data_IF_161829802740
#
_entry.id   IF_161829802740
#
_cell.length_a   1.000
_cell.length_b   1.000
_cell.length_c   1.000
_cell.angle_alpha   90.00
_cell.angle_beta   90.00
_cell.angle_gamma   90.00
#
_symmetry.space_group_name_H-M   'P 1'
#
loop_
_entity.id
_entity.type
_entity.pdbx_description
1 polymer ?
#
# COMPACT_ATOMS: atom_id res chain seq x y z
N UNK A 1 27.10 9.86 -2.74
CA UNK A 1 26.66 8.71 -2.26
C UNK A 1 25.94 8.05 -3.34
N UNK A 2 26.37 6.68 -2.85
CA UNK A 2 25.71 5.95 -4.19
C UNK A 2 23.99 5.69 -4.46
N UNK A 3 23.85 6.13 -5.49
CA UNK A 3 22.33 5.72 -5.72
C UNK A 3 21.91 4.85 -6.55
N UNK A 4 20.86 4.28 -6.31
CA UNK A 4 20.09 3.23 -7.29
C UNK A 4 18.50 3.16 -7.64
N UNK A 5 18.19 2.73 -8.70
CA UNK A 5 16.55 2.87 -9.25
C UNK A 5 16.04 1.92 -8.44
N UNK A 6 14.90 1.85 -7.55
CA UNK A 6 14.03 0.96 -7.53
C UNK A 6 13.29 0.54 -8.63
N UNK A 7 12.54 1.25 -9.51
CA UNK A 7 11.77 1.37 -10.84
C UNK A 7 12.50 1.81 -11.66
N UNK A 8 12.88 0.89 -13.05
CA UNK A 8 13.97 1.98 -13.79
C UNK A 8 13.47 2.82 -14.58
N UNK A 9 14.89 3.80 -14.54
CA UNK A 9 14.70 4.93 -15.13
C UNK A 9 14.01 5.66 -15.86
N UNK A 10 14.41 4.87 -17.62
CA UNK A 10 13.48 5.13 -18.73
C UNK A 10 12.43 4.11 -18.58
N UNK A 11 11.71 3.23 -17.77
CA UNK A 11 10.39 2.53 -17.55
C UNK A 11 10.26 2.20 -16.49
N UNK A 12 9.01 3.02 -15.81
CA UNK A 12 8.76 3.06 -14.27
C UNK A 12 7.56 1.94 -13.92
N UNK A 13 7.54 0.67 -15.17
CA UNK A 13 6.38 -0.83 -14.88
C UNK A 13 7.98 -1.74 -14.43
N UNK A 14 8.80 -1.20 -15.16
CA UNK A 14 10.01 -2.48 -14.49
C UNK A 14 10.25 -2.15 -13.04
N UNK A 15 10.50 -3.19 -12.24
CA UNK A 15 11.29 -2.99 -11.12
C UNK A 15 12.12 -4.06 -11.12
N UNK A 16 13.15 -3.48 -9.95
CA UNK A 16 14.28 -4.05 -9.63
C UNK A 16 14.00 -5.54 -9.04
N UNK A 17 15.00 -6.55 -9.48
CA UNK A 17 14.44 -7.90 -8.92
C UNK A 17 15.81 -8.76 -8.23
N UNK A 18 16.61 -8.38 -9.29
CA UNK A 18 18.05 -9.30 -9.09
C UNK A 18 19.39 -8.20 -9.18
N UNK A 19 20.34 -8.76 -8.22
CA UNK A 19 21.85 -8.06 -8.30
C UNK A 19 22.85 -9.05 -7.99
N UNK A 20 23.75 -8.79 -8.90
CA UNK A 20 24.98 -9.78 -8.88
C UNK A 20 26.26 -8.76 -9.31
N UNK A 21 27.29 -8.66 -8.90
CA UNK A 21 28.82 -8.26 -9.39
C UNK A 21 28.83 -8.93 -10.87
N UNK A 22 28.99 -10.49 -10.60
CA UNK A 22 29.48 -11.21 -12.16
C UNK A 22 28.10 -11.37 -13.32
N UNK A 23 28.93 -11.13 -14.15
CA UNK A 23 27.70 -11.51 -15.13
C UNK A 23 27.29 -12.71 -15.61
N UNK A 24 28.41 -13.85 -15.46
CA UNK A 24 27.52 -15.09 -15.68
C UNK A 24 25.79 -15.20 -14.75
N UNK A 25 25.84 -14.95 -13.50
CA UNK A 25 24.95 -15.51 -12.76
C UNK A 25 23.86 -14.18 -13.06
N UNK A 26 24.06 -13.36 -13.32
CA UNK A 26 22.74 -12.41 -14.66
C UNK A 26 21.95 -12.96 -15.11
N UNK A 27 23.41 -13.70 -16.33
CA UNK A 27 22.73 -14.49 -17.82
C UNK A 27 22.02 -15.57 -17.16
N UNK A 28 22.53 -16.60 -15.83
CA UNK A 28 21.87 -17.43 -15.13
C UNK A 28 20.79 -16.91 -15.15
N UNK A 29 20.66 -15.99 -13.66
CA UNK A 29 19.18 -15.17 -13.60
C UNK A 29 18.24 -15.46 -14.55
N UNK A 30 18.08 -14.53 -16.04
CA UNK A 30 17.61 -14.26 -16.88
C UNK A 30 17.61 -15.72 -17.73
N UNK A 31 18.14 -16.29 -17.76
CA UNK A 31 17.63 -17.17 -18.81
C UNK A 31 16.25 -18.49 -17.21
N UNK A 32 16.37 -18.17 -16.18
CA UNK A 32 15.65 -18.56 -15.33
C UNK A 32 14.18 -18.28 -15.32
N UNK A 33 14.12 -16.75 -16.05
CA UNK A 33 12.59 -16.26 -15.83
C UNK A 33 11.57 -16.80 -16.93
N UNK A 34 10.35 -16.80 -16.48
CA UNK A 34 9.22 -17.56 -17.68
C UNK A 34 9.48 -16.64 -18.54
N UNK A 35 9.17 -16.79 -19.63
CA UNK A 35 8.73 -16.17 -21.21
C UNK A 35 7.73 -15.31 -20.79
N UNK A 36 6.99 -14.42 -20.51
CA UNK A 36 5.63 -13.63 -19.84
C UNK A 36 6.58 -12.65 -19.09
N UNK A 37 7.49 -12.73 -18.36
CA UNK A 37 8.56 -12.07 -17.66
C UNK A 37 9.18 -11.11 -18.77
N UNK A 38 8.98 -9.91 -18.99
CA UNK A 38 9.89 -8.42 -19.69
C UNK A 38 11.00 -8.19 -18.59
N UNK A 39 12.32 -8.24 -19.02
CA UNK A 39 13.78 -8.20 -18.85
C UNK A 39 14.19 -7.14 -19.27
N UNK A 40 15.27 -6.37 -18.04
CA UNK A 40 15.90 -5.32 -18.74
C UNK A 40 17.37 -5.19 -17.28
N UNK A 41 18.55 -4.90 -18.17
CA UNK A 41 19.73 -5.01 -17.16
C UNK A 41 20.10 -3.69 -17.25
N UNK A 42 20.71 -3.79 -16.21
CA UNK A 42 21.76 -2.05 -16.01
C UNK A 42 22.77 -2.25 -15.42
N UNK A 43 23.88 -1.59 -15.85
CA UNK A 43 25.37 -1.60 -14.69
C UNK A 43 25.53 -0.43 -14.15
N UNK A 44 26.14 -0.67 -13.08
CA UNK A 44 26.06 0.38 -11.88
C UNK A 44 27.54 0.08 -11.64
N UNK A 45 28.22 1.49 -11.22
CA UNK A 45 29.82 1.20 -10.98
C UNK A 45 29.32 2.72 -10.01
N UNK A 46 29.94 1.79 -8.56
CA UNK A 46 29.44 3.20 -7.38
C UNK A 46 30.84 2.82 -6.32
N UNK A 47 30.96 1.27 -5.99
CA UNK A 47 31.86 1.27 -4.53
C UNK A 47 32.85 0.02 -5.61
N UNK A 48 32.22 -1.11 -5.94
CA UNK A 48 32.19 -1.89 -6.72
C UNK A 48 30.76 -1.71 -8.04
N UNK A 49 31.87 -2.89 -9.33
CA UNK A 49 30.94 -2.78 -10.32
C UNK A 49 29.74 -3.86 -10.59
N UNK A 50 28.48 -3.38 -10.21
CA UNK A 50 27.29 -4.55 -10.35
C UNK A 50 26.65 -4.60 -11.01
N UNK A 51 25.69 -5.24 -11.67
CA UNK A 51 24.37 -5.35 -12.58
C UNK A 51 23.49 -5.74 -11.92
N UNK A 52 22.18 -5.12 -12.08
CA UNK A 52 20.44 -5.11 -11.67
C UNK A 52 20.13 -5.86 -13.19
N UNK A 53 18.92 -6.39 -12.38
CA UNK A 53 18.03 -7.24 -13.46
C UNK A 53 16.71 -6.25 -12.89
N UNK A 54 16.49 -5.61 -14.03
CA UNK A 54 14.67 -5.49 -13.55
C UNK A 54 13.43 -6.24 -14.87
N UNK A 55 12.45 -6.43 -13.93
CA UNK A 55 11.89 -7.30 -14.18
C UNK A 55 10.17 -6.43 -14.43
N UNK A 56 9.38 -7.43 -15.23
CA UNK A 56 7.85 -6.75 -15.79
C UNK A 56 6.92 -7.64 -16.11
N UNK A 57 5.82 -7.97 -15.60
CA UNK A 57 5.04 -8.65 -15.98
C UNK A 57 4.12 -7.79 -16.82
N UNK A 58 3.72 -8.56 -18.29
CA UNK A 58 2.38 -7.78 -19.35
C UNK A 58 1.60 -8.74 -18.97
N UNK A 59 0.22 -7.48 -18.17
CA UNK A 59 -0.90 -8.19 -17.47
C UNK A 59 -1.80 -6.85 -16.94
N UNK A 60 -2.32 -5.95 -17.77
CA UNK A 60 -2.81 -5.08 -17.54
C UNK A 60 -4.11 -4.60 -18.36
N UNK A 61 -5.07 -4.78 -18.01
CA UNK A 61 -6.83 -4.34 -19.23
C UNK A 61 -7.16 -3.46 -18.44
N UNK A 62 -8.39 -2.27 -18.84
CA UNK A 62 -8.97 -1.46 -17.84
C UNK A 62 -9.90 -1.92 -16.65
N UNK A 63 -10.43 -1.03 -15.83
CA UNK A 63 -10.84 -1.81 -14.27
C UNK A 63 -12.46 -1.94 -14.63
N UNK A 64 -12.84 -1.09 -15.32
CA UNK A 64 -14.35 -0.91 -15.96
C UNK A 64 -14.53 -2.20 -16.77
N UNK A 65 -13.79 -3.41 -17.03
CA UNK A 65 -13.80 -4.70 -17.42
C UNK A 65 -13.60 -5.77 -16.89
N UNK A 66 -13.75 -5.58 -15.39
CA UNK A 66 -13.27 -6.66 -14.24
C UNK A 66 -14.65 -6.75 -13.97
N UNK A 67 -14.94 -7.85 -14.39
CA UNK A 67 -15.90 -8.96 -13.97
C UNK A 67 -16.27 -9.54 -12.37
N UNK A 68 -17.05 -8.52 -11.92
CA UNK A 68 -17.11 -8.64 -10.21
C UNK A 68 -18.13 -10.04 -10.32
N UNK A 69 -18.07 -11.45 -10.59
CA UNK A 69 -19.02 -12.13 -9.91
C UNK A 69 -18.56 -12.71 -9.07
N UNK A 70 -18.63 -12.01 -7.73
CA UNK A 70 -18.67 -12.09 -6.51
C UNK A 70 -18.77 -13.15 -5.56
N UNK A 71 -20.17 -13.32 -6.05
CA UNK A 71 -21.30 -14.40 -5.45
C UNK A 71 -20.77 -15.50 -4.98
N UNK A 72 -19.91 -16.32 -5.69
CA UNK A 72 -18.79 -17.72 -4.88
C UNK A 72 -17.51 -17.62 -4.23
N UNK A 73 -16.89 -16.16 -4.01
CA UNK A 73 -16.46 -15.92 -3.15
C UNK A 73 -16.96 -15.08 -1.88
N UNK A 74 -17.99 -14.49 -2.24
CA UNK A 74 -18.77 -13.69 -1.12
C UNK A 74 -19.55 -14.81 0.33
N UNK A 75 -20.07 -16.27 -0.47
CA UNK A 75 -20.56 -16.88 -0.12
C UNK A 75 -20.09 -18.03 0.83
N UNK A 76 -18.31 -17.86 0.66
CA UNK A 76 -17.66 -18.82 1.60
C UNK A 76 -16.98 -17.74 2.88
N UNK A 77 -17.46 -16.76 3.02
CA UNK A 77 -17.16 -16.24 3.82
C UNK A 77 -18.53 -15.97 4.81
N UNK A 78 -17.61 -15.41 6.09
CA UNK A 78 -18.86 -15.58 7.18
C UNK A 78 -19.76 -14.08 6.77
N UNK A 79 -20.34 -14.01 7.26
CA UNK A 79 -21.89 -13.09 7.27
C UNK A 79 -21.24 -11.69 7.67
N UNK A 80 -20.38 -11.30 8.30
CA UNK A 80 -19.53 -10.13 8.88
C UNK A 80 -18.83 -9.70 7.90
N UNK A 81 -17.73 -10.79 7.91
CA UNK A 81 -16.79 -10.58 6.69
C UNK A 81 -17.81 -10.00 5.21
N UNK A 82 -18.33 -11.10 4.64
CA UNK A 82 -18.86 -10.56 3.07
C UNK A 82 -19.44 -9.10 3.49
N UNK A 83 -20.39 -8.52 4.64
CA UNK A 83 -20.70 -7.88 4.84
C UNK A 83 -20.05 -6.10 4.78
N UNK A 84 -19.02 -6.72 5.38
CA UNK A 84 -17.60 -5.17 5.39
C UNK A 84 -16.89 -5.22 3.70
N UNK A 85 -16.99 -6.47 3.48
CA UNK A 85 -15.77 -6.88 2.21
C UNK A 85 -16.83 -6.15 0.98
N UNK A 86 -18.23 -6.38 0.90
CA UNK A 86 -18.67 -5.85 -0.06
C UNK A 86 -19.33 -4.45 -0.22
N UNK A 87 -18.94 -3.83 0.92
CA UNK A 87 -18.89 -1.92 1.17
C UNK A 87 -17.58 -1.68 0.70
N UNK A 88 -16.36 -2.69 1.15
CA UNK A 88 -14.81 -1.92 0.98
C UNK A 88 -15.19 -1.85 -0.97
N UNK A 89 -15.76 -3.42 -1.17
CA UNK A 89 -15.57 -2.96 -2.98
C UNK A 89 -16.79 -1.54 -3.67
N UNK A 90 -17.67 -1.46 -2.68
CA UNK A 90 -18.23 -0.19 -3.24
C UNK A 90 -17.69 0.99 -2.74
N UNK A 91 -16.97 0.98 -2.07
CA UNK A 91 -15.82 1.94 -1.67
C UNK A 91 -15.01 2.19 -2.64
N UNK A 92 -14.22 0.97 -2.99
CA UNK A 92 -13.46 1.49 -4.29
C UNK A 92 -13.89 1.87 -5.34
N UNK A 93 -15.01 1.03 -5.72
CA UNK A 93 -15.44 1.04 -7.32
C UNK A 93 -16.28 2.84 -7.43
N UNK A 94 -16.82 3.68 -6.31
CA UNK A 94 -16.78 4.66 -6.04
C UNK A 94 -15.60 5.71 -6.28
N UNK A 95 -14.38 5.36 -5.39
CA UNK A 95 -13.52 6.52 -5.79
C UNK A 95 -12.55 5.68 -7.40
N UNK A 96 -13.15 4.78 -8.17
CA UNK A 96 -12.36 5.02 -9.23
C UNK A 96 -13.37 5.59 -10.43
N UNK A 97 -14.52 5.54 -10.19
CA UNK A 97 -15.20 6.19 -10.73
C UNK A 97 -15.38 7.45 -10.53
N UNK A 98 -15.11 8.33 -9.27
CA UNK A 98 -14.80 9.70 -8.98
C UNK A 98 -13.42 10.22 -9.77
N UNK A 99 -12.16 9.24 -9.50
CA UNK A 99 -11.13 9.04 -10.48
C UNK A 99 -11.21 9.89 -11.69
N UNK A 100 -12.20 8.77 -12.63
CA UNK A 100 -12.41 8.94 -13.94
C UNK A 100 -12.77 10.03 -14.53
N UNK A 101 -13.95 10.29 -13.64
CA UNK A 101 -14.56 12.21 -13.68
C UNK A 101 -13.45 12.90 -13.53
N UNK A 102 -12.51 12.67 -12.83
CA UNK A 102 -11.48 14.02 -12.85
C UNK A 102 -10.62 13.98 -13.68
N UNK A 103 -9.98 13.12 -14.09
CA UNK A 103 -9.14 13.14 -14.29
C UNK A 103 -9.24 12.47 -16.34
N UNK A 104 -10.57 12.29 -16.76
CA UNK A 104 -11.13 12.39 -18.06
C UNK A 104 -10.48 11.03 -18.94
N UNK A 105 -9.91 10.10 -17.64
CA UNK A 105 -9.38 8.81 -18.19
C UNK A 105 -9.80 7.50 -17.84
N UNK A 106 -9.88 6.12 -17.72
CA UNK A 106 -10.13 5.09 -17.50
C UNK A 106 -8.82 4.99 -16.67
N UNK A 107 -9.16 4.56 -15.15
CA UNK A 107 -7.93 4.37 -14.08
C UNK A 107 -7.74 2.59 -14.43
N UNK A 108 -6.40 2.19 -14.93
CA UNK A 108 -6.19 1.21 -15.49
C UNK A 108 -5.46 0.11 -14.42
N UNK A 109 -6.22 -1.39 -14.11
CA UNK A 109 -5.99 -2.34 -13.60
C UNK A 109 -4.67 -2.90 -14.21
N UNK A 110 -3.42 -3.17 -12.81
CA UNK A 110 -2.27 -3.58 -13.04
C UNK A 110 -2.46 -5.13 -13.06
N UNK A 111 -3.32 -5.78 -12.07
CA UNK A 111 -4.02 -7.02 -11.73
C UNK A 111 -5.06 -6.84 -11.64
N UNK A 112 -5.79 -8.19 -11.81
CA UNK A 112 -7.09 -8.58 -10.69
C UNK A 112 -7.33 -8.57 -9.51
N UNK A 113 -8.83 -7.83 -9.30
CA UNK A 113 -9.18 -8.32 -7.71
C UNK A 113 -9.05 -9.55 -6.88
N UNK A 114 -7.73 -9.90 -6.02
CA UNK A 114 -7.55 -10.96 -5.02
C UNK A 114 -8.92 -11.09 -3.84
N UNK A 115 -10.54 -11.39 -4.27
CA UNK A 115 -10.95 -11.31 -3.54
C UNK A 115 -11.17 -12.55 -2.39
N UNK A 116 -10.58 -13.22 -2.71
CA UNK A 116 -10.45 -14.19 -1.51
C UNK A 116 -9.27 -13.50 -0.36
N UNK A 117 -8.65 -12.56 -0.70
CA UNK A 117 -7.34 -12.38 0.32
C UNK A 117 -8.09 -11.26 0.80
N UNK A 118 -9.57 -10.56 0.38
CA UNK A 118 -9.81 -9.56 1.65
C UNK A 118 -10.74 -9.91 2.66
N UNK A 119 -11.24 -11.16 3.31
CA UNK A 119 -11.60 -12.14 4.42
C UNK A 119 -10.30 -11.73 5.21
N UNK A 120 -9.00 -12.46 4.50
CA UNK A 120 -7.63 -12.35 5.63
C UNK A 120 -7.42 -10.70 6.25
N UNK A 121 -8.17 -10.15 5.53
CA UNK A 121 -7.59 -8.84 5.93
C UNK A 121 -8.32 -8.34 7.64
N UNK A 122 -9.62 -8.86 7.14
CA UNK A 122 -10.58 -8.38 8.62
C UNK A 122 -10.42 -9.38 9.34
N UNK A 123 -9.91 -10.65 9.03
CA UNK A 123 -9.40 -11.75 10.54
C UNK A 123 -8.02 -11.41 10.74
N UNK A 124 -7.31 -10.47 10.29
CA UNK A 124 -5.93 -10.39 11.09
C UNK A 124 -6.00 -8.98 11.74
N UNK A 125 -7.18 -8.46 11.40
CA UNK A 125 -7.33 -7.37 12.30
C UNK A 125 -7.56 -7.31 13.50
N UNK A 126 -6.45 -6.78 14.33
CA UNK A 126 -6.83 -6.62 15.78
C UNK A 126 -7.87 -5.76 16.05
N UNK A 127 -9.46 -5.80 16.58
CA UNK A 127 -10.31 -5.09 16.89
C UNK A 127 -10.57 -4.62 17.99
N UNK A 128 -9.16 -4.13 18.88
CA UNK A 128 -9.04 -3.87 19.96
C UNK A 128 -8.45 -2.87 20.44
N UNK A 129 -9.01 -2.14 21.53
CA UNK A 129 -8.02 -0.66 21.36
C UNK A 129 -9.22 0.17 21.16
N UNK A 130 -8.64 1.28 21.26
CA UNK A 130 -9.42 2.78 20.13
C UNK A 130 -9.95 2.18 18.79
N UNK A 131 -10.63 3.21 18.36
CA UNK A 131 -11.20 3.66 17.43
C UNK A 131 -10.41 4.19 16.07
N UNK A 132 -9.24 4.76 16.37
CA UNK A 132 -8.03 5.46 15.61
C UNK A 132 -7.03 4.29 15.83
N UNK A 133 -6.94 3.42 16.83
CA UNK A 133 -6.30 1.80 16.62
C UNK A 133 -6.65 0.96 15.54
N UNK A 134 -8.25 0.64 15.72
CA UNK A 134 -8.59 -0.75 14.65
C UNK A 134 -8.41 0.54 13.66
N UNK A 135 -9.01 1.71 13.11
CA UNK A 135 -9.06 2.09 12.25
C UNK A 135 -7.74 2.05 11.22
N UNK A 136 -7.00 2.18 12.02
CA UNK A 136 -5.24 2.43 11.50
C UNK A 136 -4.85 0.57 11.11
N UNK A 137 -5.10 0.13 12.36
CA UNK A 137 -4.65 -1.44 11.34
C UNK A 137 -5.27 -2.05 10.20
N UNK A 138 -6.82 -1.58 9.88
CA UNK A 138 -7.62 -1.83 9.01
C UNK A 138 -7.18 -0.89 7.98
N UNK A 139 -6.61 0.02 7.79
CA UNK A 139 -5.77 0.58 6.78
C UNK A 139 -4.44 -0.36 6.50
N UNK A 140 -3.78 -0.29 7.72
CA UNK A 140 -2.23 -1.04 7.53
C UNK A 140 -2.79 -2.83 6.79
N UNK A 141 -3.52 -3.41 7.25
CA UNK A 141 -3.82 -4.98 6.56
C UNK A 141 -4.12 -4.56 5.31
N UNK A 142 -4.98 -3.68 4.74
CA UNK A 142 -5.78 -3.76 3.49
C UNK A 142 -4.37 -3.37 2.87
N UNK A 143 -3.75 -2.13 2.99
CA UNK A 143 -2.43 -2.00 2.13
C UNK A 143 -1.00 -2.79 2.23
N UNK A 144 -1.35 -3.68 3.12
CA UNK A 144 -0.44 -4.81 3.20
C UNK A 144 -0.89 -5.70 1.94
N UNK A 145 -1.63 -6.14 2.04
CA UNK A 145 -2.51 -7.21 1.48
C UNK A 145 -2.39 -7.20 0.20
N UNK A 146 -2.74 -5.59 -0.10
CA UNK A 146 -2.68 -5.13 -1.66
C UNK A 146 -3.76 -5.76 -2.38
N UNK A 147 -5.02 -6.24 -1.93
CA UNK A 147 -6.07 -7.09 -2.85
C UNK A 147 -6.32 -6.59 -3.64
N UNK A 148 -6.43 -5.04 -3.64
CA UNK A 148 -7.76 -4.24 -4.98
C UNK A 148 -5.86 -3.98 -5.67
N UNK A 149 -6.75 -3.61 -7.16
CA UNK A 149 -5.70 -3.80 -8.72
C UNK A 149 -4.92 -2.43 -8.92
N UNK A 150 -5.45 -1.43 -8.16
CA UNK A 150 -4.84 -0.26 -7.62
C UNK A 150 -5.21 0.31 -6.28
N UNK A 151 -4.97 1.69 -6.14
CA UNK A 151 -5.89 2.29 -5.70
C UNK A 151 -5.84 2.25 -3.61
N UNK A 152 -5.20 1.10 -3.30
CA UNK A 152 -5.19 0.48 -2.55
C UNK A 152 -5.31 1.18 -0.81
N UNK A 153 -3.98 2.47 -1.07
CA UNK A 153 -3.89 3.60 0.09
C UNK A 153 -5.18 4.41 -0.37
N UNK A 154 -5.73 4.97 -1.03
CA UNK A 154 -6.98 5.90 -1.53
C UNK A 154 -8.14 4.99 -0.63
N UNK A 155 -8.22 3.98 -1.57
CA UNK A 155 -9.35 2.87 -0.15
C UNK A 155 -8.96 2.62 1.21
N UNK A 156 -7.94 2.46 1.68
CA UNK A 156 -7.75 2.61 3.22
C UNK A 156 -8.44 3.77 4.03
N UNK A 157 -7.86 4.64 3.32
CA UNK A 157 -8.51 6.35 4.05
C UNK A 157 -9.80 6.69 3.86
N UNK A 158 -10.70 6.27 2.76
CA UNK A 158 -12.06 5.99 2.47
C UNK A 158 -12.78 5.44 3.67
N UNK A 159 -12.06 3.84 3.98
CA UNK A 159 -12.28 2.72 4.77
C UNK A 159 -12.31 3.18 6.20
N UNK A 160 -10.70 3.96 6.34
CA UNK A 160 -10.67 5.21 8.01
C UNK A 160 -12.04 5.80 8.38
N UNK A 161 -12.01 6.65 6.83
CA UNK A 161 -13.47 7.49 7.17
C UNK A 161 -14.73 6.87 7.25
N UNK A 162 -15.08 5.90 6.36
CA UNK A 162 -16.16 4.69 6.57
C UNK A 162 -16.38 4.68 7.97
N UNK A 163 -15.36 3.76 8.49
CA UNK A 163 -15.31 3.13 9.91
C UNK A 163 -15.79 3.90 10.98
N UNK A 164 -14.68 5.34 10.84
CA UNK A 164 -14.82 6.66 11.87
C UNK A 164 -16.47 6.97 12.02
N UNK A 165 -17.30 7.33 10.39
CA UNK A 165 -18.46 7.51 10.19
C UNK A 165 -19.29 6.68 11.37
N UNK A 166 -18.71 5.66 11.75
CA UNK A 166 -19.68 4.58 12.34
C UNK A 166 -19.72 4.50 13.91
N UNK A 167 -18.82 5.52 14.43
CA UNK A 167 -18.60 5.94 15.93
C UNK A 167 -19.30 7.45 15.68
N UNK A 168 -19.14 8.33 15.65
CA UNK A 168 -19.36 9.80 14.74
C UNK A 168 -19.68 10.12 13.22
N UNK A 169 -20.96 10.29 13.14
CA UNK A 169 -21.53 10.48 11.84
C UNK A 169 -21.03 12.12 11.28
N UNK A 170 -20.89 12.45 11.92
CA UNK A 170 -20.01 13.83 11.36
C UNK A 170 -18.68 14.01 10.95
N UNK A 171 -17.95 12.82 11.35
CA UNK A 171 -16.59 13.09 10.92
C UNK A 171 -16.30 12.69 9.73
N UNK A 172 -15.16 13.52 9.00
CA UNK A 172 -15.04 13.50 7.63
C UNK A 172 -13.34 13.89 8.17
N UNK A 173 -12.48 13.13 7.22
CA UNK A 173 -11.39 12.97 6.36
C UNK A 173 -11.00 14.40 6.21
N UNK A 174 -9.92 15.52 6.62
CA UNK A 174 -9.52 16.82 6.48
C UNK A 174 -9.20 16.41 4.76
N UNK A 175 -9.82 17.69 4.16
CA UNK A 175 -9.65 17.44 2.75
C UNK A 175 -7.96 18.16 2.47
N UNK A 176 -7.93 17.36 1.11
CA UNK A 176 -6.15 17.53 1.13
C UNK A 176 -6.47 17.93 -0.61
N UNK A 177 -7.51 18.26 -1.25
CA UNK A 177 -7.62 19.39 -2.51
C UNK A 177 -7.11 20.73 -2.50
N UNK A 178 -7.77 21.91 -0.99
CA UNK A 178 -7.40 22.94 -1.09
C UNK A 178 -5.98 23.28 -0.98
N UNK A 179 -5.35 24.26 -2.24
CA UNK A 179 -4.31 24.42 -1.97
C UNK A 179 -4.26 25.80 -0.56
N UNK A 180 -3.64 25.45 0.72
CA UNK A 180 -3.94 26.22 1.72
C UNK A 180 -2.96 27.43 1.15
N UNK A 181 -2.89 28.73 1.62
CA UNK A 181 -2.02 29.67 1.56
C UNK A 181 -0.55 29.24 1.83
N UNK A 182 0.36 29.99 1.68
CA UNK A 182 1.63 29.44 2.15
C UNK A 182 2.03 29.92 4.22
N UNK A 183 1.46 30.42 4.16
CA UNK A 183 1.29 30.53 6.25
C UNK A 183 0.57 29.74 6.80
N UNK A 184 -0.28 28.34 6.32
CA UNK A 184 -1.05 27.50 6.38
C UNK A 184 -0.48 26.65 6.09
N UNK A 185 -0.34 25.15 7.48
CA UNK A 185 -0.23 23.89 6.75
C UNK A 185 -0.76 23.44 5.60
N UNK A 186 0.21 22.59 4.74
CA UNK A 186 -0.71 21.76 3.76
C UNK A 186 -1.05 20.60 3.86
N UNK A 187 -2.26 20.12 4.16
CA UNK A 187 -2.98 18.79 4.24
C UNK A 187 -2.57 17.65 3.03
N UNK A 188 -1.91 18.03 1.72
CA UNK A 188 -1.48 17.36 0.79
C UNK A 188 -0.78 17.07 1.11
N UNK A 189 0.74 17.40 1.63
CA UNK A 189 1.80 17.52 2.22
C UNK A 189 2.19 16.37 3.02
N UNK A 190 1.29 16.81 4.30
CA UNK A 190 1.55 15.76 5.16
C UNK A 190 0.68 14.45 5.38
N UNK A 191 -0.54 14.24 4.49
CA UNK A 191 -0.70 12.66 3.93
C UNK A 191 0.05 11.96 2.65
N UNK A 192 0.94 13.05 2.40
CA UNK A 192 2.23 12.51 1.03
C UNK A 192 3.14 11.94 2.13
N UNK A 193 3.54 12.36 3.44
CA UNK A 193 4.64 12.02 3.92
C UNK A 193 4.05 10.22 4.58
N UNK A 194 3.18 10.45 5.13
CA UNK A 194 2.33 9.15 5.82
C UNK A 194 2.72 7.84 4.21
N UNK A 195 1.71 8.49 3.17
CA UNK A 195 1.82 7.20 1.83
C UNK A 195 3.17 7.32 1.39
N UNK A 196 4.11 8.04 1.59
CA UNK A 196 5.37 7.75 1.35
C UNK A 196 6.49 6.45 1.96
N UNK A 197 6.06 7.22 3.30
CA UNK A 197 6.54 5.90 4.33
C UNK A 197 5.74 4.53 4.40
N UNK A 198 4.68 4.55 4.08
CA UNK A 198 3.91 3.42 3.61
C UNK A 198 4.65 2.77 2.51
N UNK A 199 4.97 3.32 1.33
CA UNK A 199 5.45 3.10 0.22
C UNK A 199 6.59 2.35 0.57
N UNK A 200 7.52 3.22 1.25
CA UNK A 200 9.17 2.68 1.69
C UNK A 200 9.13 1.62 2.54
N UNK A 201 7.87 1.30 3.38
CA UNK A 201 8.34 -0.13 4.59
C UNK A 201 7.75 -1.26 3.65
N UNK A 202 6.54 -0.87 2.78
CA UNK A 202 6.14 -1.81 2.16
C UNK A 202 7.36 -2.39 0.78
N UNK A 203 7.90 -1.77 0.76
CA UNK A 203 9.43 -1.72 -0.08
C UNK A 203 10.41 -2.77 0.41
N UNK A 204 11.22 -1.99 1.60
CA UNK A 204 11.89 -2.92 1.99
C UNK A 204 11.51 -4.09 2.89
N UNK A 205 10.18 -4.07 3.24
CA UNK A 205 9.92 -5.01 4.04
C UNK A 205 9.61 -6.68 2.95
N UNK A 206 9.66 -6.51 1.56
CA UNK A 206 9.86 -7.49 0.35
C UNK A 206 11.20 -7.45 -0.17
N UNK A 207 11.90 -6.46 0.16
CA UNK A 207 13.08 -6.39 -0.88
C UNK A 207 14.33 -6.20 0.29
N UNK A 208 14.25 -6.54 1.93
CA UNK A 208 15.46 -6.37 2.63
C UNK A 208 17.07 -7.05 1.96
N UNK A 209 16.82 -7.91 1.87
CA UNK A 209 17.81 -8.66 1.34
C UNK A 209 18.54 -8.49 0.08
N UNK A 210 17.65 -8.12 -0.77
CA UNK A 210 18.47 -7.23 -1.94
C UNK A 210 18.83 -6.50 -1.32
N UNK A 211 18.56 -5.40 -0.86
CA UNK A 211 18.78 -4.11 -0.71
C UNK A 211 20.22 -4.37 0.21
N UNK A 212 20.41 -5.60 1.11
CA UNK A 212 21.34 -5.86 1.84
C UNK A 212 22.58 -5.65 0.64
N UNK A 213 22.23 -6.33 -0.39
CA UNK A 213 23.67 -6.68 -1.65
C UNK A 213 23.63 -5.38 -1.92
N UNK A 214 22.10 -4.44 -2.32
CA UNK A 214 23.16 -2.96 -3.04
C UNK A 214 23.61 -2.34 -2.25
N UNK A 215 23.34 -2.21 -0.69
CA UNK A 215 23.90 -1.59 0.29
C UNK A 215 25.71 -2.01 0.36
N UNK A 216 25.61 -3.21 0.13
CA UNK A 216 27.52 -3.82 0.30
C UNK A 216 27.76 -3.29 -0.87
N UNK A 217 26.72 -3.29 -2.07
CA UNK A 217 28.03 -2.81 -3.55
C UNK A 217 28.17 -1.23 -3.41
N UNK A 218 27.80 -0.53 -2.72
CA UNK A 218 27.92 0.87 -2.08
C UNK A 218 26.45 1.82 -2.88
N UNK A 219 25.41 1.39 -2.39
CA UNK A 219 24.23 2.00 -2.88
C UNK A 219 23.94 2.61 -1.30
N UNK A 220 23.47 3.49 -1.14
CA UNK A 220 22.53 3.86 -0.23
C UNK A 220 21.73 4.63 -0.27
N UNK A 221 20.88 5.62 -1.13
CA UNK A 221 19.82 5.50 -1.59
C UNK A 221 19.19 5.13 -2.59
N UNK A 222 17.80 4.34 -3.08
CA UNK A 222 17.17 4.17 -3.97
C UNK A 222 15.57 4.79 -4.49
N UNK A 223 15.82 5.03 -5.54
CA UNK A 223 14.88 5.92 -5.78
C UNK A 223 13.32 4.81 -6.27
N UNK A 224 12.11 4.89 -5.82
CA UNK A 224 10.65 4.48 -6.69
C UNK A 224 10.25 5.38 -7.31
N UNK A 225 9.19 4.85 -8.15
CA UNK A 225 8.35 5.84 -9.08
C UNK A 225 7.61 6.69 -8.33
N UNK A 226 7.47 8.02 -8.77
CA UNK A 226 7.29 9.34 -8.01
C UNK A 226 8.02 9.94 -7.27
N UNK A 227 9.25 9.54 -7.52
CA UNK A 227 10.26 10.09 -6.79
C UNK A 227 10.15 10.06 -5.26
N UNK A 228 9.61 8.56 -4.69
CA UNK A 228 10.26 8.50 -3.43
C UNK A 228 11.40 8.04 -3.06
N UNK A 229 12.09 8.35 -2.28
CA UNK A 229 13.83 8.18 -2.30
C UNK A 229 13.43 6.98 -0.89
N UNK A 230 14.15 5.90 -0.95
CA UNK A 230 14.22 5.38 0.10
C UNK A 230 15.73 5.13 0.23
N UNK A 231 16.90 5.92 1.80
CA UNK A 231 17.50 5.64 2.38
C UNK A 231 17.98 4.35 3.09
N UNK A 232 18.96 4.17 2.48
CA UNK A 232 19.20 2.39 2.93
C UNK A 232 19.98 2.53 4.39
N UNK A 233 20.35 3.63 4.94
CA UNK A 233 20.97 3.58 5.93
C UNK A 233 20.09 3.90 7.09
N UNK A 234 18.84 4.09 6.98
CA UNK A 234 17.46 4.44 8.33
C UNK A 234 17.17 2.81 8.10
N UNK A 235 16.77 1.93 7.55
CA UNK A 235 16.80 0.37 7.97
C UNK A 235 17.07 -0.82 8.02
N UNK A 236 17.13 -1.82 9.33
CA UNK A 236 17.69 -3.15 9.19
C UNK A 236 17.34 -3.86 7.81
N UNK A 237 18.91 -4.36 7.48
CA UNK A 237 18.65 -5.14 6.01
C UNK A 237 18.77 -5.96 6.34
N UNK A 238 19.69 -6.45 7.51
CA UNK A 238 20.26 -8.12 7.46
C UNK A 238 19.66 -8.93 8.32
N UNK A 239 17.83 -8.68 8.36
CA UNK A 239 16.56 -9.63 9.06
C UNK A 239 16.72 -10.44 8.09
N UNK A 240 15.93 -11.82 8.25
CA UNK A 240 15.54 -12.90 7.70
C UNK A 240 14.71 -12.02 6.86
N UNK A 241 14.20 -12.55 5.98
CA UNK A 241 12.89 -12.38 5.44
C UNK A 241 11.12 -12.59 5.82
N UNK A 242 11.09 -13.46 7.10
CA UNK A 242 10.53 -14.00 7.84
C UNK A 242 9.79 -13.01 8.80
N UNK A 243 11.15 -12.43 9.67
CA UNK A 243 11.48 -11.27 10.39
C UNK A 243 10.99 -10.00 9.53
N UNK A 244 11.36 -9.54 8.88
CA UNK A 244 11.50 -8.59 8.04
C UNK A 244 9.59 -8.23 7.47
N UNK A 245 9.36 -9.35 7.78
CA UNK A 245 7.94 -9.04 7.22
C UNK A 245 6.91 -8.89 8.12
N UNK A 246 7.21 -9.32 9.60
CA UNK A 246 6.61 -8.71 10.81
C UNK A 246 7.04 -7.86 10.96
N UNK A 247 8.17 -7.27 11.10
CA UNK A 247 8.77 -6.19 12.12
C UNK A 247 8.21 -4.99 10.94
N UNK A 248 8.61 -5.41 9.98
CA UNK A 248 8.49 -4.03 8.68
C UNK A 248 6.32 -4.06 8.68
N UNK A 249 5.90 -4.80 9.22
CA UNK A 249 3.90 -5.11 8.60
C UNK A 249 3.84 -4.06 10.26
N UNK A 250 4.37 -4.28 11.10
CA UNK A 250 4.25 -3.80 12.79
C UNK A 250 4.58 -2.23 12.39
N UNK A 251 5.68 -1.91 11.96
CA UNK A 251 6.03 -0.46 11.63
C UNK A 251 5.23 0.37 10.95
N UNK A 252 4.55 -0.59 9.78
CA UNK A 252 3.31 0.13 9.11
C UNK A 252 1.96 0.25 9.70
N UNK A 253 1.89 -1.33 10.67
CA UNK A 253 0.28 -0.25 11.27
C UNK A 253 0.53 0.68 12.57
N UNK A 254 1.37 1.15 13.30
CA UNK A 254 1.98 1.96 13.61
C UNK A 254 1.86 3.19 12.85
N UNK A 255 2.40 3.46 12.02
CA UNK A 255 2.15 4.89 10.79
C UNK A 255 0.96 4.43 10.51
N UNK A 256 0.15 3.89 10.46
CA UNK A 256 -1.01 4.27 10.00
C UNK A 256 -2.04 4.86 11.21
N UNK A 257 -2.27 3.78 12.25
CA UNK A 257 -2.71 4.36 13.64
C UNK A 257 -2.24 5.78 14.10
N UNK A 258 -1.22 6.03 13.97
CA UNK A 258 -0.52 7.54 14.02
C UNK A 258 -1.10 8.35 12.90
N UNK A 259 -1.07 8.09 12.00
CA UNK A 259 -2.46 9.31 11.04
C UNK A 259 -3.45 8.98 10.91
N UNK A 260 -4.08 8.39 11.63
CA UNK A 260 -5.50 8.12 11.89
C UNK A 260 -5.43 8.75 13.22
N UNK A 261 -5.09 8.84 13.97
CA UNK A 261 -4.81 9.77 15.05
C UNK A 261 -4.40 11.21 14.81
N UNK A 262 -3.52 11.71 14.17
CA UNK A 262 -3.64 12.84 13.76
C UNK A 262 -4.45 13.44 12.55
N UNK A 263 -5.23 12.53 11.86
CA UNK A 263 -6.14 12.72 10.59
C UNK A 263 -7.52 13.18 12.26
N UNK A 264 -8.02 13.10 13.55
CA UNK A 264 -8.93 12.95 14.09
C UNK A 264 -8.98 14.23 14.69
N UNK A 265 -7.64 14.42 15.23
CA UNK A 265 -6.90 15.94 15.84
C UNK A 265 -7.36 16.82 15.36
N UNK A 266 -6.71 17.08 13.98
CA UNK A 266 -6.72 17.79 12.77
C UNK A 266 -8.30 17.76 12.39
N UNK A 267 -9.34 16.88 12.32
CA UNK A 267 -10.11 17.00 11.87
C UNK A 267 -11.48 17.85 13.34
N UNK A 268 -10.88 18.08 14.27
CA UNK A 268 -11.82 18.38 15.80
C UNK A 268 -12.60 17.74 15.99
N UNK A 269 -12.04 16.12 16.22
CA UNK A 269 -12.29 15.12 16.92
C UNK A 269 -11.79 14.37 17.86
N UNK A 270 -10.76 15.18 18.14
CA UNK A 270 -9.57 13.90 19.00
C UNK A 270 -10.35 13.06 20.24
N UNK A 271 -12.03 13.34 20.88
CA UNK A 271 -12.02 12.94 21.78
C UNK A 271 -12.34 10.98 20.72
N UNK A 272 -12.20 11.14 19.66
CA UNK A 272 -11.62 9.49 19.08
C UNK A 272 -10.81 8.83 18.99
N UNK A 273 -9.65 9.39 19.93
CA UNK A 273 -8.49 8.76 20.40
C UNK A 273 -8.85 7.90 21.37
N UNK A 274 -9.52 8.06 22.71
CA UNK A 274 -10.09 7.20 23.51
C UNK A 274 -11.40 6.43 23.39
N UNK A 275 -11.96 7.00 22.39
CA UNK A 275 -13.51 6.50 22.10
C UNK A 275 -13.32 4.68 21.67
N UNK A 276 -13.66 3.93 22.43
CA UNK A 276 -13.62 2.23 22.23
C UNK A 276 -13.95 2.27 20.86
N UNK A 277 -13.05 1.25 19.89
CA UNK A 277 -13.06 1.02 18.88
C UNK A 277 -14.25 -0.10 18.23
N UNK A 278 -15.21 -0.17 17.70
CA UNK A 278 -15.89 -1.33 17.29
C UNK A 278 -15.24 -2.67 17.11
N UNK A 279 -15.88 -3.17 17.84
CA UNK A 279 -15.89 -5.02 16.96
C UNK A 279 -15.82 -5.23 15.23
N UNK A 280 -15.48 -6.13 15.37
CA UNK A 280 -15.83 -6.43 13.71
C UNK A 280 -17.31 -7.08 13.53
N UNK A 281 -18.20 -7.44 14.78
CA UNK A 281 -19.48 -7.92 14.55
C UNK A 281 -20.26 -6.49 14.72
N UNK A 282 -19.90 -5.52 15.49
CA UNK A 282 -20.30 -4.19 15.53
C UNK A 282 -20.29 -3.32 14.66
N UNK A 283 -19.55 -3.64 13.57
CA UNK A 283 -19.18 -2.65 12.35
C UNK A 283 -19.73 -3.14 11.25
N UNK A 284 -20.17 -4.46 11.44
CA UNK A 284 -20.72 -5.32 9.97
C UNK A 284 -22.30 -4.71 10.29
N UNK A 285 -22.84 -4.74 11.60
CA UNK A 285 -24.31 -4.72 11.76
C UNK A 285 -24.34 -2.96 11.82
N UNK A 286 -23.65 -2.53 12.14
CA UNK A 286 -23.76 -0.93 11.58
C UNK A 286 -23.91 -0.22 9.98
N UNK A 287 -23.19 -1.55 9.09
CA UNK A 287 -23.33 -1.47 8.09
C UNK A 287 -24.36 -2.29 7.49
N UNK A 288 -25.15 -3.24 7.61
CA UNK A 288 -25.95 -3.52 7.52
C UNK A 288 -27.37 -2.92 7.56
N UNK A 289 -27.34 -2.02 9.25
CA UNK A 289 -28.39 -0.97 9.00
C UNK A 289 -27.88 0.63 8.27
N UNK A 290 -27.11 0.30 7.38
CA UNK A 290 -27.28 1.70 6.35
C UNK A 290 -28.39 1.63 5.53
N UNK A 291 -29.18 1.97 5.46
CA UNK A 291 -30.20 2.32 4.47
C UNK A 291 -29.86 3.12 3.15
#
# INVERSE_FOLDING_TARGET
MGHVYYHHPGDKQFSLDFVHPDPVEIVSQIVGYDDDVAVKVQAYDIDEEFYVIYTSRVGGGPVREIDFNLNESLAKMSEDNSTIVVRLLEIYRALIAQNEEEEGVPVEAYKKIDVNALPDVLDRTSWEGSATAVAGRLASILILKHALPNANHRTAVALVQFYLRRLNPNFSMPQTSIEVDPETYDWREWVNEYINESKRLLTIRRKNVLFKHLYRFGARTLERKHAVEIDLTAYELDMYPSEAKIVYAEQHEDLWIEFVEEAVERAGYPDLKETPGLSKTEFAEKIRNLD
#
